data_IF_201441596225
#
_entry.id   IF_201441596225
#
_cell.length_a   1.000
_cell.length_b   1.000
_cell.length_c   1.000
_cell.angle_alpha   90.00
_cell.angle_beta   90.00
_cell.angle_gamma   90.00
#
_symmetry.space_group_name_H-M   'P 1'
#
loop_
_entity.id
_entity.type
_entity.pdbx_description
1 polymer ?
#
# COMPACT_ATOMS: atom_id res chain seq x y z
N UNK A 1 -9.01 6.62 12.79
CA UNK A 1 -8.49 7.32 11.61
C UNK A 1 -9.17 6.84 10.36
N UNK A 2 -10.31 8.65 9.69
CA UNK A 2 -10.71 8.55 8.81
C UNK A 2 -10.56 9.24 7.43
N UNK A 3 -10.47 9.19 6.82
CA UNK A 3 -10.04 10.52 5.16
C UNK A 3 -8.48 10.40 5.44
N UNK A 4 -7.83 9.72 5.56
CA UNK A 4 -6.53 10.47 5.91
C UNK A 4 -6.17 10.33 4.29
N UNK A 5 -5.29 11.19 3.59
CA UNK A 5 -4.53 10.89 2.17
C UNK A 5 -2.94 10.90 2.55
N UNK A 6 -2.53 10.03 1.74
CA UNK A 6 -0.87 10.19 1.70
C UNK A 6 -0.91 10.70 -0.39
N UNK A 7 0.15 11.87 0.33
CA UNK A 7 0.23 12.44 -1.56
C UNK A 7 1.91 11.59 -1.96
N UNK A 8 1.39 11.72 -3.58
CA UNK A 8 2.78 11.23 -4.11
C UNK A 8 3.87 12.04 -4.30
N UNK A 9 5.06 12.03 -4.58
CA UNK A 9 6.28 12.50 -4.20
C UNK A 9 6.07 13.75 -5.47
N UNK A 10 6.53 15.19 -5.34
CA UNK A 10 6.57 15.87 -6.77
C UNK A 10 6.98 15.53 -7.73
N UNK A 11 7.60 14.58 -7.83
CA UNK A 11 8.17 14.02 -9.47
C UNK A 11 7.41 13.12 -9.64
N UNK A 12 6.11 12.79 -9.27
CA UNK A 12 5.16 11.81 -9.73
C UNK A 12 3.35 12.71 -9.48
N UNK A 13 3.86 14.04 -9.45
CA UNK A 13 2.56 15.14 -9.55
C UNK A 13 2.00 15.83 -8.28
N UNK A 14 2.39 14.88 -7.02
CA UNK A 14 2.38 15.32 -6.04
C UNK A 14 0.62 15.15 -5.43
N UNK A 15 -0.06 14.53 -6.16
CA UNK A 15 -1.68 14.71 -6.02
C UNK A 15 -1.81 13.04 -5.27
N UNK A 16 -3.03 13.26 -5.05
CA UNK A 16 -3.23 11.91 -3.70
C UNK A 16 -2.43 10.21 -4.30
N UNK A 17 -1.49 9.94 -3.74
CA UNK A 17 -1.22 8.89 -3.87
C UNK A 17 -2.25 7.72 -2.93
N UNK A 18 -2.78 7.07 -1.67
CA UNK A 18 -3.44 6.59 -1.06
C UNK A 18 -4.82 7.80 -0.44
N UNK A 19 -5.62 7.12 -0.62
CA UNK A 19 -7.11 7.44 0.06
C UNK A 19 -7.66 6.49 0.77
N UNK A 20 -7.02 6.84 2.05
CA UNK A 20 -7.65 6.20 3.16
C UNK A 20 -9.09 6.36 3.41
N UNK A 21 -10.20 5.13 3.34
CA UNK A 21 -11.18 5.22 4.02
C UNK A 21 -11.57 5.43 5.62
N UNK A 22 -10.31 4.37 6.03
CA UNK A 22 -10.81 4.12 7.50
C UNK A 22 -9.54 3.34 7.91
N UNK A 23 -8.37 3.78 9.09
CA UNK A 23 -7.35 3.25 9.61
C UNK A 23 -8.29 2.92 11.13
N UNK A 24 -8.06 1.53 11.43
CA UNK A 24 -8.63 1.25 13.14
C UNK A 24 -7.26 0.43 13.69
N UNK A 25 -6.39 0.99 14.93
CA UNK A 25 -5.39 0.34 15.52
C UNK A 25 -6.22 -0.17 16.84
N UNK A 26 -5.68 -1.42 17.32
CA UNK A 26 -6.38 -2.08 18.28
C UNK A 26 -4.75 -2.24 18.66
N UNK A 27 -4.29 -1.64 20.34
CA UNK A 27 -2.84 -1.73 21.20
C UNK A 27 -3.22 -2.89 21.63
N UNK A 28 -2.37 -3.98 21.80
CA UNK A 28 -2.05 -4.96 22.85
C UNK A 28 -0.59 -4.72 23.49
N UNK A 29 -0.34 -5.66 24.44
CA UNK A 29 0.25 -5.87 25.46
C UNK A 29 1.59 -5.93 25.04
N UNK A 30 2.98 -4.83 25.27
CA UNK A 30 4.46 -4.41 24.64
C UNK A 30 4.94 -6.05 24.72
N UNK A 31 5.29 -6.55 23.89
CA UNK A 31 6.11 -8.17 23.98
C UNK A 31 7.66 -7.86 24.37
N UNK A 32 7.92 -8.78 25.13
CA UNK A 32 8.92 -8.90 26.18
C UNK A 32 10.40 -8.40 25.07
N UNK A 33 10.26 -7.76 24.04
CA UNK A 33 11.73 -7.07 23.58
C UNK A 33 11.44 -5.48 23.64
N UNK A 34 10.74 -5.03 24.68
CA UNK A 34 9.91 -3.50 24.03
C UNK A 34 9.59 -3.21 23.12
N UNK A 35 8.89 -4.11 22.17
CA UNK A 35 8.26 -3.76 20.65
C UNK A 35 7.06 -3.17 21.07
N UNK A 36 6.48 -2.53 20.30
CA UNK A 36 4.85 -2.21 20.07
C UNK A 36 3.95 -3.43 19.47
N UNK A 37 3.35 -3.67 20.00
CA UNK A 37 1.90 -4.59 19.69
C UNK A 37 0.65 -4.17 19.60
N UNK A 38 -0.06 -4.58 18.50
CA UNK A 38 -1.00 -4.61 17.93
C UNK A 38 -1.73 -5.67 17.90
N UNK A 39 -2.69 -5.72 18.34
CA UNK A 39 -4.28 -7.16 18.36
C UNK A 39 -4.55 -7.58 16.90
N UNK A 40 -4.97 -6.07 16.99
CA UNK A 40 -5.69 -5.72 15.21
C UNK A 40 -5.47 -4.38 14.37
N UNK A 41 -5.00 -4.49 13.45
CA UNK A 41 -4.85 -3.54 12.23
C UNK A 41 -5.60 -3.79 11.06
N UNK A 42 -6.80 -2.68 10.98
CA UNK A 42 -7.15 -2.93 9.61
C UNK A 42 -7.32 -1.42 8.96
N UNK A 43 -6.17 -1.30 7.63
CA UNK A 43 -6.46 -0.48 6.83
C UNK A 43 -7.25 -0.34 5.33
N UNK A 44 -8.43 0.48 5.55
CA UNK A 44 -9.16 0.25 4.61
C UNK A 44 -8.73 1.40 3.54
N UNK A 45 -8.39 0.86 2.11
CA UNK A 45 -7.99 1.86 1.10
C UNK A 45 -9.15 1.79 0.56
N UNK A 46 -9.87 3.32 -0.15
CA UNK A 46 -10.80 3.44 -0.91
C UNK A 46 -9.99 3.46 -2.08
N UNK A 47 -8.80 3.77 -2.44
CA UNK A 47 -8.33 3.98 -3.95
C UNK A 47 -6.76 4.19 -3.57
N UNK A 48 -5.87 3.44 -4.60
CA UNK A 48 -4.57 3.72 -4.22
C UNK A 48 -4.43 4.39 -5.92
N UNK A 49 -3.78 5.33 -6.15
CA UNK A 49 -3.38 6.30 -7.10
C UNK A 49 -1.89 5.88 -8.13
N UNK A 50 -1.62 5.58 -9.20
CA UNK A 50 -0.38 4.71 -9.79
C UNK A 50 -0.28 5.71 -10.72
N UNK A 51 1.07 6.49 -10.39
CA UNK A 51 1.35 7.71 -11.54
C UNK A 51 2.49 7.93 -12.40
N UNK A 52 2.32 7.37 -13.75
CA UNK A 52 3.55 7.61 -14.43
C UNK A 52 4.08 8.95 -14.80
N UNK A 53 5.58 9.88 -14.37
CA UNK A 53 5.65 10.47 -14.42
C UNK A 53 6.12 11.18 -15.95
N UNK A 54 6.07 12.23 -16.07
CA UNK A 54 6.59 13.13 -17.44
C UNK A 54 8.00 12.46 -18.00
N UNK A 55 8.72 11.30 -17.61
CA UNK A 55 9.81 10.98 -18.17
C UNK A 55 9.74 9.54 -18.21
N UNK A 56 8.12 9.21 -18.05
CA UNK A 56 7.67 7.85 -18.32
C UNK A 56 8.23 6.90 -17.76
N UNK A 57 8.62 7.33 -16.55
CA UNK A 57 8.64 6.19 -15.52
C UNK A 57 7.54 5.94 -14.30
N UNK A 58 6.92 4.70 -13.89
CA UNK A 58 5.72 4.53 -13.06
C UNK A 58 6.35 4.66 -11.51
N UNK A 59 5.20 4.64 -10.94
CA UNK A 59 5.73 5.01 -9.22
C UNK A 59 6.23 3.36 -8.81
N UNK A 60 5.47 2.42 -9.33
CA UNK A 60 5.83 0.90 -9.07
C UNK A 60 7.21 0.37 -9.68
N UNK A 61 7.99 1.36 -10.67
CA UNK A 61 9.44 0.72 -10.76
C UNK A 61 10.03 1.19 -9.89
N UNK A 62 9.76 2.19 -8.68
CA UNK A 62 10.56 2.34 -7.47
C UNK A 62 10.56 0.71 -6.40
N UNK A 63 9.37 0.13 -6.89
CA UNK A 63 9.29 -1.07 -5.72
C UNK A 63 10.43 -2.25 -5.27
N UNK A 64 11.08 -2.23 -6.37
CA UNK A 64 12.61 -3.01 -5.38
C UNK A 64 13.42 -2.35 -4.60
N UNK A 65 13.44 -1.00 -4.71
CA UNK A 65 14.33 0.21 -3.56
C UNK A 65 13.51 -0.21 -1.96
N UNK A 66 12.51 0.01 -2.28
CA UNK A 66 11.08 -0.13 -1.46
C UNK A 66 11.08 -1.51 -0.57
N UNK A 67 11.18 -2.96 -1.14
CA UNK A 67 11.36 -4.06 -0.98
C UNK A 67 12.70 -3.71 -0.17
N UNK A 68 13.52 -3.71 -0.79
CA UNK A 68 15.12 -3.48 0.00
C UNK A 68 14.88 -3.23 1.18
N UNK A 69 14.11 -1.87 1.64
CA UNK A 69 14.02 -0.74 2.90
C UNK A 69 13.30 -2.02 3.66
N UNK A 70 12.46 -2.12 3.15
CA UNK A 70 11.69 -2.93 4.33
C UNK A 70 12.06 -4.23 4.63
N UNK A 71 13.21 -5.37 3.82
CA UNK A 71 13.95 -6.41 4.31
C UNK A 71 15.35 -6.22 5.63
N UNK A 72 15.39 -4.28 5.65
CA UNK A 72 16.53 -4.21 6.73
C UNK A 72 15.70 -3.37 7.43
N UNK A 73 14.40 -3.50 7.98
CA UNK A 73 13.87 -2.85 8.96
C UNK A 73 13.23 -3.80 9.91
N UNK A 74 14.28 -4.34 10.97
CA UNK A 74 13.88 -5.57 12.01
C UNK A 74 13.30 -4.79 13.47
N UNK A 75 13.24 -3.38 13.19
CA UNK A 75 11.78 -3.02 14.32
C UNK A 75 10.74 -3.14 14.07
N UNK A 76 10.05 -3.08 12.92
CA UNK A 76 8.44 -3.47 13.01
C UNK A 76 7.73 -3.78 13.87
N UNK A 77 6.70 -3.07 14.46
CA UNK A 77 5.86 -3.57 15.73
C UNK A 77 5.67 -5.00 15.52
N UNK A 78 4.76 -5.57 16.46
CA UNK A 78 4.26 -7.12 16.17
C UNK A 78 2.85 -6.87 16.17
N UNK A 79 2.02 -7.81 14.82
CA UNK A 79 0.55 -7.69 14.35
C UNK A 79 0.08 -8.99 14.62
N UNK A 80 -0.50 -9.47 15.58
CA UNK A 80 -1.84 -10.35 15.55
C UNK A 80 -2.37 -10.83 14.30
N UNK A 81 -3.46 -9.77 13.75
CA UNK A 81 -3.95 -9.94 13.12
C UNK A 81 -4.18 -8.32 11.90
N UNK A 82 -3.57 -8.33 10.92
CA UNK A 82 -3.90 -7.34 9.63
C UNK A 82 -4.39 -7.70 8.82
N UNK A 83 -5.55 -6.46 8.41
CA UNK A 83 -6.14 -6.83 7.61
C UNK A 83 -6.36 -5.33 6.72
N UNK A 84 -6.02 -4.99 5.32
CA UNK A 84 -5.89 -4.52 4.21
C UNK A 84 -6.74 -4.31 3.31
N UNK A 85 -7.73 -3.73 3.23
CA UNK A 85 -8.94 -3.58 1.84
C UNK A 85 -8.50 -2.47 0.77
N UNK A 86 -8.59 -2.97 -0.34
CA UNK A 86 -8.38 -2.22 -1.42
C UNK A 86 -9.49 -1.95 -2.28
N UNK A 87 -9.83 -0.82 -2.43
CA UNK A 87 -11.02 -0.49 -3.45
C UNK A 87 -10.43 -0.38 -4.52
N UNK A 88 -10.38 0.79 -5.08
CA UNK A 88 -9.85 0.81 -6.36
C UNK A 88 -8.54 0.86 -6.40
N UNK A 89 -8.30 0.69 -8.04
CA UNK A 89 -6.67 0.96 -8.18
C UNK A 89 -6.56 2.06 -9.43
N UNK A 90 -6.23 3.22 -9.46
CA UNK A 90 -6.19 4.06 -10.78
C UNK A 90 -5.07 4.29 -11.01
N UNK A 91 -4.71 4.46 -12.28
CA UNK A 91 -3.44 4.81 -13.25
C UNK A 91 -3.74 5.88 -14.12
N UNK A 92 -2.86 6.56 -13.89
CA UNK A 92 -2.66 8.05 -14.83
C UNK A 92 -1.26 8.17 -15.02
N UNK A 93 -1.16 8.66 -16.65
CA UNK A 93 0.19 8.90 -17.43
C UNK A 93 -0.17 10.87 -17.48
N UNK A 94 0.83 11.07 -16.57
CA UNK A 94 1.05 12.52 -16.67
C UNK A 94 1.81 12.78 -18.01
N UNK A 95 2.63 11.77 -18.62
CA UNK A 95 3.22 12.41 -20.23
C UNK A 95 2.31 12.75 -21.06
N UNK A 96 1.39 11.99 -21.28
CA UNK A 96 -0.09 11.77 -22.03
C UNK A 96 -1.15 13.02 -21.63
N UNK A 97 -1.50 13.65 -20.28
CA UNK A 97 -2.29 14.06 -20.18
C UNK A 97 -3.71 13.51 -20.22
N UNK A 98 -3.63 12.59 -20.25
CA UNK A 98 -5.21 11.88 -20.28
C UNK A 98 -5.37 11.02 -19.08
N UNK A 99 -6.86 11.32 -18.57
CA UNK A 99 -7.06 11.45 -17.32
C UNK A 99 -7.16 9.94 -16.69
N UNK A 100 -7.46 9.82 -15.70
CA UNK A 100 -6.43 8.20 -14.68
C UNK A 100 -7.98 7.30 -15.40
N UNK A 101 -7.20 6.02 -15.31
CA UNK A 101 -8.03 5.20 -15.63
C UNK A 101 -8.57 4.09 -14.42
N UNK A 102 -9.38 4.19 -13.91
CA UNK A 102 -9.66 3.37 -12.43
C UNK A 102 -10.46 1.93 -12.47
N UNK A 103 -9.55 0.79 -11.91
CA UNK A 103 -9.39 -0.47 -12.16
C UNK A 103 -10.67 -0.88 -10.73
N UNK A 104 -11.62 -1.17 -10.34
CA UNK A 104 -12.16 -1.53 -9.26
C UNK A 104 -11.59 -2.94 -8.94
N UNK A 105 -11.07 -3.36 -7.59
CA UNK A 105 -10.19 -4.15 -7.10
C UNK A 105 -10.81 -5.09 -6.64
N UNK A 106 -11.68 -4.61 -5.02
CA UNK A 106 -12.07 -5.27 -4.01
C UNK A 106 -11.34 -6.08 -3.55
N UNK A 107 -10.11 -5.66 -3.31
CA UNK A 107 -9.07 -7.15 -2.53
C UNK A 107 -9.21 -6.99 -1.24
N UNK A 108 -8.60 -8.12 -0.50
CA UNK A 108 -8.33 -8.27 0.88
C UNK A 108 -6.80 -8.94 0.95
N UNK A 109 -6.03 -8.40 1.34
CA UNK A 109 -4.69 -8.64 2.42
C UNK A 109 -5.22 -9.16 3.98
N UNK A 110 -5.04 -10.49 4.47
CA UNK A 110 -5.12 -10.89 5.78
C UNK A 110 -3.71 -11.46 5.93
N UNK A 111 -3.17 -10.97 7.36
CA UNK A 111 -1.81 -11.87 7.23
C UNK A 111 -2.43 -11.91 9.06
N UNK A 112 -1.89 -13.31 9.80
CA UNK A 112 -2.81 -13.83 10.96
C UNK A 112 -1.36 -14.26 11.42
N UNK A 113 -1.82 -13.92 12.75
CA UNK A 113 -0.32 -15.30 13.46
C UNK A 113 0.96 -14.59 13.49
N UNK A 114 0.95 -13.38 13.24
CA UNK A 114 2.27 -12.39 13.22
C UNK A 114 3.91 -13.04 12.77
N UNK A 115 3.70 -13.79 11.69
CA UNK A 115 4.89 -14.47 10.40
C UNK A 115 6.01 -13.04 10.82
N UNK A 116 6.84 -13.76 10.49
CA UNK A 116 8.46 -13.18 10.90
C UNK A 116 8.72 -11.66 10.01
N UNK A 117 8.05 -11.90 8.75
CA UNK A 117 8.04 -11.28 7.77
C UNK A 117 6.76 -10.69 7.52
N UNK A 118 5.97 -9.93 7.85
CA UNK A 118 4.56 -10.13 7.39
C UNK A 118 4.92 -8.81 6.22
N UNK A 119 5.40 -7.90 6.58
CA UNK A 119 5.57 -6.42 5.93
C UNK A 119 6.18 -6.76 4.33
N UNK A 120 6.91 -8.21 4.67
CA UNK A 120 7.56 -8.20 2.92
C UNK A 120 6.25 -9.11 2.74
N UNK A 121 5.59 -9.76 2.89
CA UNK A 121 4.57 -10.57 2.62
C UNK A 121 3.43 -10.23 2.13
N UNK A 122 3.26 -9.23 3.17
CA UNK A 122 1.90 -7.66 2.46
C UNK A 122 2.31 -7.17 1.15
N UNK A 123 3.74 -6.81 1.36
CA UNK A 123 4.39 -5.86 -0.17
C UNK A 123 4.28 -6.95 -0.81
N UNK A 124 4.24 -8.05 -1.16
CA UNK A 124 4.58 -9.03 -2.41
C UNK A 124 3.22 -9.19 -2.68
N UNK A 125 2.16 -9.16 -1.74
CA UNK A 125 0.89 -9.65 -2.41
C UNK A 125 0.42 -8.15 -2.63
N UNK A 126 0.62 -6.69 -2.60
CA UNK A 126 0.15 -5.53 -3.14
C UNK A 126 0.72 -5.59 -4.62
N UNK A 127 1.90 -5.72 -4.68
CA UNK A 127 2.77 -5.85 -6.07
C UNK A 127 1.72 -6.70 -7.25
N UNK A 128 1.52 -7.81 -6.34
CA UNK A 128 0.28 -8.71 -7.08
C UNK A 128 -0.77 -8.22 -7.31
N UNK A 129 -1.21 -7.70 -7.07
CA UNK A 129 -2.85 -6.84 -6.76
C UNK A 129 -2.54 -5.73 -7.52
N UNK A 130 -1.45 -4.67 -7.65
CA UNK A 130 -1.51 -3.89 -8.65
C UNK A 130 -1.03 -4.30 -9.78
N UNK A 131 -0.05 -5.36 -9.95
CA UNK A 131 -0.04 -5.57 -11.13
C UNK A 131 -0.72 -6.35 -11.82
N UNK A 132 -1.90 -6.84 -11.43
CA UNK A 132 -3.02 -7.48 -12.10
C UNK A 132 -4.04 -6.17 -12.40
N UNK A 133 -4.37 -5.42 -11.50
CA UNK A 133 -4.94 -4.05 -12.43
C UNK A 133 -4.86 -3.11 -13.30
N UNK A 134 -2.76 -3.24 -13.50
CA UNK A 134 -2.27 -2.06 -14.08
C UNK A 134 -2.46 -2.86 -15.90
N UNK A 135 -2.24 -4.71 -16.03
CA UNK A 135 -2.87 -5.72 -16.86
C UNK A 135 -4.08 -5.03 -17.64
N UNK A 136 -5.18 -5.70 -16.20
CA UNK A 136 -6.41 -4.98 -16.50
C UNK A 136 -6.89 -3.16 -17.26
N UNK A 137 -5.92 -2.61 -17.17
CA UNK A 137 -5.98 -1.21 -17.17
C UNK A 137 -5.06 -0.99 -18.97
N UNK A 138 -4.60 -1.88 -19.46
CA UNK A 138 -4.28 -1.42 -20.64
C UNK A 138 -3.11 -1.02 -20.74
N UNK A 139 -2.35 -0.79 -19.81
CA UNK A 139 -0.88 -0.40 -19.55
C UNK A 139 -0.05 -1.34 -19.56
#
# INVERSE_FOLDING_TARGET
VKGLVLNNPAEFGGGPLLNFKEIKLHYGDPKANGREHFETVLIDVARLNIVKNKQGLWLTDLSSKAQETIRKDDESPTVDQLTIRIGDIAFQDLSTGAGPKVIPMNRTIKVENNPKDYALGVFLQLIGIVSEAKRRSGY
#
